data_IF_977190543960
#
_entry.id   IF_977190543960
#
_cell.length_a   1.000
_cell.length_b   1.000
_cell.length_c   1.000
_cell.angle_alpha   90.00
_cell.angle_beta   90.00
_cell.angle_gamma   90.00
#
_symmetry.space_group_name_H-M   'P 1'
#
loop_
_entity.id
_entity.type
_entity.pdbx_description
1 polymer ?
#
# COMPACT_ATOMS: atom_id res chain seq x y z
N UNK A 1 17.78 17.03 -40.72
CA UNK A 1 16.88 15.73 -40.53
C UNK A 1 15.53 16.02 -39.68
N UNK A 2 14.59 15.64 -39.63
CA UNK A 2 13.34 15.94 -39.75
C UNK A 2 13.59 15.59 -37.84
N UNK A 3 13.81 16.73 -37.18
CA UNK A 3 13.45 15.65 -35.62
C UNK A 3 12.39 15.42 -35.27
N UNK A 4 12.66 14.04 -34.85
CA UNK A 4 11.43 13.27 -34.87
C UNK A 4 10.78 14.06 -33.26
N UNK A 5 9.21 14.27 -33.33
CA UNK A 5 8.81 14.93 -32.28
C UNK A 5 8.85 14.06 -30.83
N UNK A 6 9.69 15.05 -29.55
CA UNK A 6 9.97 14.05 -28.93
C UNK A 6 8.69 12.73 -27.68
N UNK A 7 9.51 11.39 -28.14
CA UNK A 7 8.30 10.18 -27.75
C UNK A 7 8.01 10.15 -26.48
N UNK A 8 8.90 11.00 -25.05
CA UNK A 8 8.45 10.72 -23.58
C UNK A 8 8.14 12.15 -23.08
N UNK A 9 7.96 12.29 -22.20
CA UNK A 9 7.92 13.61 -20.78
C UNK A 9 8.30 13.36 -19.81
N UNK A 10 8.55 14.75 -19.05
CA UNK A 10 9.15 14.73 -17.78
C UNK A 10 9.16 13.33 -16.79
N UNK A 11 7.79 12.93 -16.60
CA UNK A 11 7.88 11.65 -15.85
C UNK A 11 9.00 10.28 -15.94
N UNK A 12 8.78 10.20 -17.53
CA UNK A 12 9.69 9.15 -17.66
C UNK A 12 11.20 9.47 -18.09
N UNK A 13 11.24 10.37 -18.27
CA UNK A 13 12.58 11.40 -18.01
C UNK A 13 13.55 10.92 -16.82
N UNK A 14 12.64 11.12 -15.55
CA UNK A 14 12.95 11.42 -14.14
C UNK A 14 12.74 9.36 -14.01
N UNK A 15 11.92 8.70 -14.18
CA UNK A 15 12.39 7.26 -14.49
C UNK A 15 13.28 6.26 -15.04
N UNK A 16 13.33 7.28 -16.28
CA UNK A 16 15.02 6.56 -17.00
C UNK A 16 15.89 7.01 -16.99
N UNK A 17 15.99 7.90 -16.13
CA UNK A 17 17.50 8.25 -15.31
C UNK A 17 17.77 7.92 -14.34
N UNK A 18 16.74 8.06 -13.36
CA UNK A 18 17.31 6.44 -12.00
C UNK A 18 17.87 5.39 -12.53
N UNK A 19 16.71 4.66 -13.28
CA UNK A 19 17.22 3.57 -13.98
C UNK A 19 18.67 3.37 -13.99
N UNK A 20 18.88 4.29 -15.36
CA UNK A 20 20.52 4.54 -15.37
C UNK A 20 21.71 4.28 -14.68
N UNK A 21 21.13 5.52 -13.56
CA UNK A 21 21.81 5.67 -12.53
C UNK A 21 22.27 4.72 -11.22
N UNK A 22 20.89 3.99 -11.09
CA UNK A 22 20.93 2.79 -10.67
C UNK A 22 21.88 1.36 -11.13
N UNK A 23 21.87 1.55 -12.60
CA UNK A 23 22.70 0.62 -12.97
C UNK A 23 24.57 0.95 -12.94
N UNK A 24 24.44 2.56 -13.43
CA UNK A 24 25.55 2.84 -12.81
C UNK A 24 25.98 2.63 -11.75
N UNK A 25 25.56 2.30 -10.68
CA UNK A 25 25.88 2.47 -9.78
C UNK A 25 26.22 1.10 -8.83
N UNK A 26 25.33 -0.06 -9.00
CA UNK A 26 25.40 -1.60 -9.18
C UNK A 26 24.68 -2.44 -10.57
N UNK A 27 25.61 -3.77 -10.95
CA UNK A 27 24.89 -4.51 -11.44
C UNK A 27 23.88 -5.39 -10.93
N UNK A 28 23.59 -4.99 -9.82
CA UNK A 28 22.18 -5.81 -9.37
C UNK A 28 20.43 -5.36 -9.88
N UNK A 29 19.88 -6.45 -9.86
CA UNK A 29 18.80 -6.38 -10.63
C UNK A 29 17.98 -5.50 -10.04
N UNK A 30 17.30 -4.78 -10.24
CA UNK A 30 15.66 -3.46 -10.08
C UNK A 30 14.72 -4.07 -10.29
N UNK A 31 13.64 -4.22 -9.26
CA UNK A 31 12.66 -4.83 -9.29
C UNK A 31 11.55 -3.84 -9.53
N UNK A 32 10.69 -4.62 -10.02
CA UNK A 32 9.58 -3.22 -10.55
C UNK A 32 8.99 -2.57 -8.99
N UNK A 33 8.87 -3.19 -7.65
CA UNK A 33 8.23 -2.46 -6.81
C UNK A 33 9.50 -1.63 -6.08
N UNK A 34 11.02 -2.01 -6.41
CA UNK A 34 11.90 -0.80 -5.74
C UNK A 34 11.99 0.36 -7.14
N UNK A 35 11.98 0.28 -8.59
CA UNK A 35 11.89 1.08 -9.47
C UNK A 35 10.44 2.07 -8.67
N UNK A 36 9.27 1.50 -9.02
CA UNK A 36 7.98 2.52 -8.86
C UNK A 36 7.97 3.33 -7.62
N UNK A 37 9.05 2.96 -6.49
CA UNK A 37 8.96 3.59 -5.52
C UNK A 37 10.15 4.34 -5.10
N UNK A 38 11.31 4.88 -5.90
CA UNK A 38 12.43 5.40 -6.16
C UNK A 38 11.54 6.65 -7.00
N UNK A 39 10.66 6.41 -8.20
CA UNK A 39 10.26 7.38 -8.65
C UNK A 39 9.66 8.47 -8.03
N UNK A 40 8.78 7.66 -7.14
CA UNK A 40 7.89 8.61 -6.09
C UNK A 40 8.62 9.81 -5.14
N UNK A 41 10.02 8.41 -4.72
CA UNK A 41 11.16 9.53 -3.49
C UNK A 41 11.47 10.93 -4.08
N UNK A 42 11.84 10.49 -5.59
CA UNK A 42 12.60 11.09 -6.26
C UNK A 42 11.80 12.64 -7.06
N UNK A 43 10.44 12.20 -6.85
CA UNK A 43 9.13 13.23 -7.18
C UNK A 43 9.10 14.32 -6.10
N UNK A 44 8.66 13.33 -4.82
CA UNK A 44 8.64 14.23 -3.60
C UNK A 44 10.01 15.01 -2.97
N UNK A 45 11.09 14.72 -3.78
CA UNK A 45 12.88 15.30 -3.55
C UNK A 45 12.30 16.51 -4.29
N UNK A 46 11.96 16.36 -5.79
CA UNK A 46 11.80 17.46 -6.47
C UNK A 46 11.11 18.47 -6.07
N UNK A 47 9.93 18.22 -5.56
CA UNK A 47 9.04 19.20 -4.96
C UNK A 47 9.15 19.95 -3.85
N UNK A 48 10.05 19.03 -3.20
CA UNK A 48 10.42 19.84 -1.47
C UNK A 48 11.93 20.35 -1.73
N UNK A 49 12.42 19.99 -2.12
CA UNK A 49 13.98 21.37 -2.77
C UNK A 49 13.81 21.78 -3.50
N UNK A 50 13.09 22.23 -4.14
CA UNK A 50 12.77 23.10 -5.71
C UNK A 50 12.00 23.17 -5.78
N UNK A 51 10.47 23.23 -5.74
CA UNK A 51 9.27 23.64 -6.07
C UNK A 51 9.24 22.74 -7.28
N UNK A 52 9.36 21.69 -7.90
CA UNK A 52 9.24 21.50 -8.90
C UNK A 52 8.36 20.44 -9.09
N UNK A 53 7.26 20.31 -10.08
CA UNK A 53 6.61 19.26 -10.72
C UNK A 53 6.81 18.34 -11.31
N UNK A 54 7.27 17.27 -12.14
CA UNK A 54 7.26 16.91 -13.31
C UNK A 54 5.83 16.24 -13.66
N UNK A 55 5.22 16.24 -13.02
CA UNK A 55 3.71 15.18 -13.75
C UNK A 55 3.84 13.94 -13.26
N UNK A 56 4.66 13.81 -12.29
CA UNK A 56 4.55 12.12 -12.43
C UNK A 56 2.99 11.32 -11.63
N UNK A 57 2.60 10.80 -12.57
CA UNK A 57 1.32 10.27 -12.10
C UNK A 57 1.90 9.24 -10.60
N UNK A 58 0.82 9.13 -9.84
CA UNK A 58 1.45 8.58 -8.30
C UNK A 58 0.13 8.37 -7.62
N UNK A 59 0.49 6.75 -6.83
CA UNK A 59 -0.95 7.12 -5.88
C UNK A 59 -0.56 6.30 -4.50
N UNK A 60 -0.99 5.88 -3.25
CA UNK A 60 -0.99 5.51 -2.26
C UNK A 60 -1.74 4.00 -2.02
N UNK A 61 -0.74 2.89 -2.23
CA UNK A 61 -1.00 1.47 -2.20
C UNK A 61 -0.71 0.73 -1.33
N UNK A 62 -0.95 0.07 -0.57
CA UNK A 62 -0.92 -0.86 0.53
C UNK A 62 0.33 -0.89 1.21
N UNK A 63 1.69 -0.53 0.87
CA UNK A 63 3.02 -0.31 0.85
C UNK A 63 3.53 0.80 0.90
N UNK A 64 3.20 1.81 0.92
CA UNK A 64 3.49 3.17 0.39
C UNK A 64 3.02 3.65 -1.20
N UNK A 65 3.59 5.02 -1.54
CA UNK A 65 3.43 5.47 -2.51
C UNK A 65 3.83 4.45 -3.70
N UNK A 66 3.29 4.69 -4.96
CA UNK A 66 3.91 4.29 -5.93
C UNK A 66 3.62 4.67 -7.32
N UNK A 67 4.48 4.69 -8.28
CA UNK A 67 4.35 5.46 -9.64
C UNK A 67 3.45 4.71 -10.31
N UNK A 68 2.49 5.01 -11.00
CA UNK A 68 1.22 4.51 -11.62
C UNK A 68 1.84 4.50 -12.81
N UNK A 69 2.50 2.47 -13.43
CA UNK A 69 3.26 2.40 -14.84
C UNK A 69 2.40 2.24 -15.42
N UNK A 70 1.40 2.27 -15.36
CA UNK A 70 -0.08 2.24 -16.60
C UNK A 70 0.01 3.75 -17.42
N UNK A 71 0.14 4.97 -16.78
CA UNK A 71 0.06 6.31 -17.40
C UNK A 71 1.73 6.75 -18.02
N UNK A 72 2.51 5.57 -17.90
CA UNK A 72 3.55 6.24 -18.83
C UNK A 72 3.39 5.85 -20.18
N UNK A 73 3.58 6.99 -21.40
CA UNK A 73 3.05 7.28 -22.30
C UNK A 73 3.71 5.99 -22.99
N UNK A 74 4.73 5.16 -22.61
CA UNK A 74 5.59 4.74 -23.85
C UNK A 74 6.72 4.05 -22.58
N UNK A 75 7.28 2.73 -23.31
CA UNK A 75 8.22 2.32 -22.34
C UNK A 75 9.84 2.65 -22.50
N UNK A 76 10.17 3.62 -22.00
CA UNK A 76 11.91 4.23 -21.61
C UNK A 76 12.46 2.79 -21.05
N UNK A 77 12.01 1.88 -20.59
CA UNK A 77 12.75 0.81 -20.29
C UNK A 77 12.33 -0.79 -20.90
N UNK A 78 13.59 -1.62 -20.84
CA UNK A 78 12.61 -3.17 -21.11
C UNK A 78 12.87 -4.00 -19.53
N UNK A 79 11.63 -4.68 -19.27
CA UNK A 79 11.12 -5.34 -18.78
C UNK A 79 11.20 -6.97 -18.67
N UNK A 80 12.54 -7.51 -19.01
CA UNK A 80 12.49 -9.25 -18.94
C UNK A 80 11.95 -9.44 -17.83
N UNK A 81 12.13 -11.11 -17.77
CA UNK A 81 12.35 -12.05 -16.47
C UNK A 81 13.60 -11.58 -16.09
N UNK A 82 13.16 -11.46 -14.43
CA UNK A 82 13.84 -11.81 -13.67
C UNK A 82 14.38 -13.03 -13.29
N UNK A 83 16.06 -12.57 -12.84
CA UNK A 83 17.22 -14.41 -13.09
C UNK A 83 16.72 -14.49 -11.24
N UNK A 84 16.27 -15.60 -10.76
CA UNK A 84 16.50 -16.29 -9.33
C UNK A 84 14.99 -15.63 -8.44
N UNK A 85 14.17 -15.40 -9.50
CA UNK A 85 12.85 -14.77 -8.55
C UNK A 85 11.29 -14.45 -9.40
N UNK A 86 10.21 -14.94 -8.67
CA UNK A 86 9.53 -14.60 -10.16
C UNK A 86 8.93 -13.00 -10.07
N UNK A 87 8.51 -12.40 -11.27
CA UNK A 87 8.71 -11.10 -11.54
C UNK A 87 9.66 -10.56 -13.12
N UNK A 88 9.55 -9.63 -13.16
CA UNK A 88 10.64 -8.74 -13.63
C UNK A 88 11.67 -8.01 -13.32
N UNK A 89 13.05 -7.78 -13.94
CA UNK A 89 14.22 -6.97 -13.96
C UNK A 89 13.73 -5.33 -14.58
N UNK A 90 13.66 -4.39 -13.86
CA UNK A 90 13.88 -3.27 -15.02
C UNK A 90 15.01 -2.42 -15.49
N UNK A 91 15.12 -2.47 -16.75
CA UNK A 91 16.60 -1.91 -17.46
C UNK A 91 16.24 -0.27 -18.32
N UNK A 92 17.47 0.31 -18.14
CA UNK A 92 16.88 1.53 -18.99
C UNK A 92 17.31 1.23 -20.10
N UNK A 93 16.49 1.55 -21.55
CA UNK A 93 16.90 1.60 -22.74
C UNK A 93 17.43 2.39 -22.99
N UNK A 94 18.57 2.28 -24.11
CA UNK A 94 19.94 3.10 -24.68
C UNK A 94 18.96 4.39 -25.09
N UNK A 95 18.83 5.32 -24.59
CA UNK A 95 18.08 6.27 -25.35
C UNK A 95 18.57 7.71 -25.09
N UNK A 96 18.72 9.08 -26.27
CA UNK A 96 19.25 10.52 -25.87
C UNK A 96 18.31 10.96 -25.03
N UNK A 97 18.88 12.43 -24.77
CA UNK A 97 18.13 13.18 -24.14
C UNK A 97 16.63 13.45 -24.73
N UNK A 98 17.05 14.43 -25.94
CA UNK A 98 16.63 14.46 -27.08
C UNK A 98 15.29 13.92 -27.54
N UNK A 99 14.87 12.48 -26.78
CA UNK A 99 14.03 11.28 -26.32
C UNK A 99 12.79 12.24 -26.06
N UNK A 100 13.19 13.08 -25.06
CA UNK A 100 12.39 13.55 -24.15
C UNK A 100 12.29 15.41 -24.21
N UNK A 101 10.63 15.45 -24.09
CA UNK A 101 10.21 16.56 -23.93
C UNK A 101 10.07 17.16 -22.04
N UNK A 102 11.97 17.73 -22.19
CA UNK A 102 12.28 18.01 -20.86
C UNK A 102 12.38 19.61 -21.35
N UNK A 103 11.64 20.37 -20.13
CA UNK A 103 11.74 21.80 -19.69
C UNK A 103 13.54 22.14 -19.49
N UNK A 104 14.24 23.71 -19.98
CA UNK A 104 15.31 23.68 -19.19
C UNK A 104 15.08 23.72 -17.61
N UNK A 105 14.63 24.10 -16.87
CA UNK A 105 14.44 23.65 -15.45
C UNK A 105 14.48 22.13 -15.20
N UNK A 106 13.66 21.53 -15.72
CA UNK A 106 13.98 20.01 -16.09
C UNK A 106 14.96 19.42 -15.84
N UNK A 107 15.81 19.56 -16.68
CA UNK A 107 17.24 19.15 -17.17
C UNK A 107 18.18 19.34 -16.50
N UNK A 108 17.85 20.67 -15.65
CA UNK A 108 18.57 21.45 -14.48
C UNK A 108 17.89 20.28 -13.13
N UNK A 109 16.99 20.03 -12.86
CA UNK A 109 16.70 19.45 -11.35
C UNK A 109 16.31 18.33 -11.41
N UNK A 110 15.89 17.71 -12.36
CA UNK A 110 16.03 15.94 -12.53
C UNK A 110 17.09 15.16 -12.09
N UNK A 111 17.88 16.07 -13.17
CA UNK A 111 19.54 15.15 -12.34
C UNK A 111 19.71 14.69 -11.03
N UNK A 112 19.53 15.89 -10.61
CA UNK A 112 20.11 16.03 -9.32
C UNK A 112 18.90 15.90 -7.71
N UNK A 113 18.02 15.00 -8.01
CA UNK A 113 16.91 14.21 -7.38
C UNK A 113 17.22 12.66 -7.43
N UNK A 114 17.82 12.77 -9.02
CA UNK A 114 17.77 11.24 -9.43
C UNK A 114 18.77 11.02 -8.54
N UNK A 115 20.08 11.56 -8.92
CA UNK A 115 21.26 11.62 -8.20
C UNK A 115 21.32 11.40 -6.52
N UNK A 116 20.24 12.26 -5.92
CA UNK A 116 19.97 12.06 -4.55
C UNK A 116 19.27 10.66 -4.12
N UNK A 117 18.73 10.29 -4.47
CA UNK A 117 17.76 9.42 -4.71
C UNK A 117 18.36 7.50 -4.54
N UNK A 118 19.52 7.89 -5.57
CA UNK A 118 20.67 6.44 -5.95
C UNK A 118 21.18 6.72 -4.69
N UNK A 119 21.89 7.80 -4.52
CA UNK A 119 22.93 7.82 -3.36
C UNK A 119 22.31 7.38 -1.97
N UNK A 120 21.25 7.60 -1.99
CA UNK A 120 20.52 7.27 -0.56
C UNK A 120 19.64 5.88 -0.82
N UNK A 121 19.28 5.50 -1.47
CA UNK A 121 18.69 4.43 -1.65
C UNK A 121 19.14 3.58 -2.85
N UNK A 122 19.80 3.45 -3.34
CA UNK A 122 20.30 2.41 -4.74
C UNK A 122 20.82 1.49 -4.26
N UNK A 123 21.35 1.24 -2.73
CA UNK A 123 21.37 -0.07 -2.08
C UNK A 123 21.06 -0.49 -1.34
N UNK A 124 19.58 0.00 -1.41
CA UNK A 124 18.18 -0.56 -0.20
C UNK A 124 17.96 -1.41 -0.80
N UNK A 125 17.22 -2.46 0.34
CA UNK A 125 16.14 -3.65 -0.36
C UNK A 125 14.60 -2.95 0.04
N UNK A 126 13.75 -3.26 -0.92
CA UNK A 126 12.62 -2.84 -0.82
C UNK A 126 12.03 -2.64 0.92
N UNK A 127 12.35 -3.45 1.72
CA UNK A 127 11.75 -2.96 3.10
C UNK A 127 12.23 -1.99 3.49
N UNK A 128 13.10 -1.37 3.49
CA UNK A 128 13.66 -0.35 3.78
C UNK A 128 13.54 1.06 3.07
N UNK A 129 12.66 0.80 2.03
CA UNK A 129 12.14 1.59 0.95
C UNK A 129 10.70 1.90 1.39
N UNK A 130 10.34 1.01 1.59
CA UNK A 130 8.80 1.14 2.21
C UNK A 130 8.90 1.73 3.67
N UNK A 131 9.58 1.17 4.35
CA UNK A 131 10.03 1.80 5.84
C UNK A 131 10.34 3.25 5.71
N UNK A 132 10.79 3.86 4.93
CA UNK A 132 11.10 5.29 4.52
C UNK A 132 9.81 6.00 3.86
N UNK A 133 8.88 5.77 2.93
CA UNK A 133 7.97 6.26 2.51
C UNK A 133 6.97 6.29 3.62
N UNK A 134 6.74 5.40 4.62
CA UNK A 134 5.91 5.29 5.86
C UNK A 134 6.42 6.26 6.82
N UNK A 135 7.98 6.03 7.35
CA UNK A 135 8.17 7.08 8.26
C UNK A 135 7.56 8.78 7.63
N UNK A 136 8.19 9.14 6.41
CA UNK A 136 8.06 10.64 5.82
C UNK A 136 6.98 10.87 5.11
N UNK A 137 6.16 9.92 4.76
CA UNK A 137 5.47 10.18 3.39
C UNK A 137 3.76 9.96 3.69
N UNK A 138 3.81 9.16 4.83
CA UNK A 138 2.00 8.55 4.86
C UNK A 138 1.38 9.97 5.19
N UNK A 139 -0.01 10.26 4.65
CA UNK A 139 -0.73 11.25 4.53
C UNK A 139 -1.39 11.09 5.80
N UNK A 140 -1.56 10.40 6.53
CA UNK A 140 -2.33 10.43 7.86
C UNK A 140 -1.69 9.29 9.14
N UNK A 141 -1.72 9.99 9.93
CA UNK A 141 -1.65 9.15 10.92
C UNK A 141 -2.50 7.08 11.05
N UNK A 142 -3.47 7.65 10.84
CA UNK A 142 -3.64 5.78 11.13
C UNK A 142 -3.05 5.25 9.67
N UNK A 143 -2.75 5.68 8.95
CA UNK A 143 -1.62 4.92 7.33
C UNK A 143 -0.66 4.74 8.53
N UNK A 144 0.06 5.20 9.43
CA UNK A 144 1.55 5.48 9.59
C UNK A 144 0.82 3.78 11.01
N UNK A 145 0.14 3.98 11.75
CA UNK A 145 -0.59 3.02 12.56
C UNK A 145 -0.59 1.57 12.08
N UNK A 146 -1.15 1.80 10.67
CA UNK A 146 -1.74 -0.16 10.32
C UNK A 146 0.03 -0.45 9.51
N UNK A 147 0.74 0.52 9.75
CA UNK A 147 2.44 0.35 8.97
C UNK A 147 2.97 -0.34 9.79
N UNK A 148 2.94 0.08 11.12
CA UNK A 148 3.33 -0.60 12.40
C UNK A 148 2.71 -1.45 13.01
N UNK A 149 1.27 -1.90 12.97
CA UNK A 149 1.03 -3.16 12.98
C UNK A 149 1.27 -3.84 12.28
N UNK A 150 1.09 -3.92 11.22
CA UNK A 150 1.88 -5.23 10.12
C UNK A 150 3.59 -5.00 10.21
N UNK A 151 4.22 -4.57 10.34
CA UNK A 151 5.56 -4.84 10.59
C UNK A 151 5.72 -5.58 12.09
N UNK A 152 4.82 -5.89 13.04
CA UNK A 152 5.10 -5.96 14.53
C UNK A 152 4.10 -7.01 13.89
N UNK A 153 3.19 -7.33 13.41
CA UNK A 153 2.61 -9.05 13.30
C UNK A 153 3.79 -9.55 12.59
N UNK A 154 4.72 -8.98 11.52
CA UNK A 154 5.53 -9.50 10.62
C UNK A 154 6.80 -10.22 11.55
N UNK A 155 7.25 -9.58 12.71
CA UNK A 155 8.64 -9.38 13.29
C UNK A 155 7.46 -10.31 14.91
N UNK A 156 6.93 -10.39 15.63
CA UNK A 156 6.23 -11.66 16.46
C UNK A 156 6.54 -13.27 15.35
N UNK A 157 8.17 -13.47 16.20
CA UNK A 157 7.99 -14.70 15.32
C UNK A 157 7.70 -15.93 14.90
N UNK A 158 6.99 -16.25 14.01
CA UNK A 158 6.37 -16.83 12.79
C UNK A 158 6.35 -18.71 13.21
N UNK A 159 7.40 -18.84 14.34
CA UNK A 159 8.09 -20.10 15.01
C UNK A 159 7.81 -20.14 16.37
N UNK A 160 7.91 -19.18 17.02
CA UNK A 160 8.14 -19.08 18.32
C UNK A 160 7.58 -18.27 19.73
N UNK A 161 6.48 -17.22 19.13
CA UNK A 161 5.54 -16.48 19.66
C UNK A 161 6.33 -15.67 21.40
N UNK A 162 7.48 -15.23 20.86
CA UNK A 162 8.39 -14.64 21.57
C UNK A 162 8.74 -13.04 20.72
N UNK A 163 9.08 -12.29 21.39
CA UNK A 163 8.95 -11.20 20.70
C UNK A 163 10.82 -10.60 20.40
N UNK A 164 11.05 -9.93 19.83
CA UNK A 164 12.41 -9.27 19.84
C UNK A 164 12.48 -8.15 20.75
N UNK A 165 13.81 -8.44 21.52
CA UNK A 165 13.92 -8.06 22.87
C UNK A 165 13.88 -6.34 22.97
N UNK A 166 13.84 -5.67 21.93
CA UNK A 166 13.58 -4.13 21.64
C UNK A 166 12.44 -3.51 22.23
N UNK A 167 11.09 -4.35 22.25
CA UNK A 167 9.83 -3.76 22.64
C UNK A 167 9.17 -4.73 24.12
N UNK A 168 10.08 -4.70 24.30
CA UNK A 168 9.72 -5.62 25.78
C UNK A 168 9.33 -4.30 27.00
N UNK A 169 8.51 -3.53 26.58
CA UNK A 169 7.98 -2.83 27.70
C UNK A 169 7.01 -3.16 28.59
N UNK A 170 7.67 -4.07 29.79
CA UNK A 170 7.07 -3.99 31.07
C UNK A 170 5.84 -5.11 31.48
N UNK A 171 6.42 -6.68 30.60
CA UNK A 171 5.34 -7.74 30.41
C UNK A 171 4.15 -7.54 29.93
N UNK A 172 3.50 -6.06 29.17
CA UNK A 172 2.67 -6.78 28.74
C UNK A 172 2.66 -8.21 27.78
N UNK A 173 1.34 -8.74 27.52
CA UNK A 173 0.88 -10.06 26.51
C UNK A 173 0.92 -9.55 24.89
N UNK A 174 1.30 -10.27 23.92
CA UNK A 174 1.03 -10.23 22.93
C UNK A 174 -0.36 -9.49 22.38
N UNK A 175 -1.13 -10.50 22.87
CA UNK A 175 -2.91 -10.35 22.99
C UNK A 175 -3.02 -8.69 23.61
N UNK A 176 -2.45 -8.41 24.63
CA UNK A 176 -2.95 -6.97 25.08
C UNK A 176 -2.34 -5.82 24.33
N UNK A 177 -1.30 -6.17 23.68
CA UNK A 177 -0.50 -5.43 22.95
C UNK A 177 -1.24 -4.99 21.85
N UNK A 178 -1.41 -6.37 21.24
CA UNK A 178 -2.21 -5.95 19.83
C UNK A 178 -3.36 -5.48 19.85
N UNK A 179 -4.45 -5.37 20.89
CA UNK A 179 -5.51 -4.92 21.10
C UNK A 179 -5.48 -3.48 21.02
N UNK A 180 -3.90 -3.28 21.68
CA UNK A 180 -3.88 -1.81 22.06
C UNK A 180 -3.40 -1.01 20.67
N UNK A 181 -3.02 -1.74 19.69
CA UNK A 181 -2.51 -1.34 18.31
C UNK A 181 -3.63 -1.22 17.72
N UNK A 182 -4.67 -1.72 17.70
CA UNK A 182 -6.07 -2.02 17.00
C UNK A 182 -6.81 -0.52 17.81
N UNK A 183 -7.00 -0.47 19.23
CA UNK A 183 -7.44 0.89 19.56
C UNK A 183 -6.33 2.16 19.11
N UNK A 184 -5.39 2.20 19.04
CA UNK A 184 -4.72 3.44 18.05
C UNK A 184 -4.68 3.58 17.02
N UNK A 185 -5.13 1.91 15.96
CA UNK A 185 -5.68 2.69 14.70
C UNK A 185 -7.14 2.89 14.49
N UNK A 186 -7.98 2.59 15.45
CA UNK A 186 -9.12 2.90 15.24
C UNK A 186 -9.22 4.49 15.65
N UNK A 187 -8.92 4.18 16.76
CA UNK A 187 -8.89 6.31 17.71
C UNK A 187 -7.79 7.31 16.60
N UNK A 188 -7.21 6.61 15.28
CA UNK A 188 -6.56 7.28 14.20
C UNK A 188 -7.21 7.47 12.90
N UNK A 189 -8.60 6.77 12.52
CA UNK A 189 -9.26 6.34 12.09
C UNK A 189 -9.68 7.97 11.20
N UNK A 190 -9.55 7.98 9.88
CA UNK A 190 -10.22 9.60 9.24
C UNK A 190 -10.97 9.69 9.21
N UNK A 191 -12.14 9.66 10.28
CA UNK A 191 -13.46 9.99 10.26
C UNK A 191 -13.99 11.48 9.94
N UNK A 192 -15.17 11.36 8.49
CA UNK A 192 -15.68 12.40 8.02
C UNK A 192 -15.09 13.16 6.93
N UNK A 193 -14.20 11.85 6.47
CA UNK A 193 -14.21 11.97 5.25
C UNK A 193 -14.52 10.98 4.56
N UNK A 194 -15.33 11.21 2.82
CA UNK A 194 -16.57 10.68 2.73
C UNK A 194 -15.90 9.03 2.00
N UNK A 195 -15.00 9.08 0.73
CA UNK A 195 -14.87 7.57 0.99
C UNK A 195 -14.16 6.54 2.32
N UNK A 196 -13.48 7.61 3.36
CA UNK A 196 -13.16 6.34 4.41
C UNK A 196 -14.78 5.93 5.29
N UNK A 197 -15.61 7.07 5.60
CA UNK A 197 -16.73 6.98 5.96
C UNK A 197 -17.72 5.44 5.02
N UNK A 198 -17.21 5.78 4.01
CA UNK A 198 -18.00 4.33 2.96
C UNK A 198 -17.31 3.24 3.37
N UNK A 199 -15.80 2.90 3.75
CA UNK A 199 -15.43 1.85 4.25
C UNK A 199 -15.69 1.34 5.72
N UNK A 200 -15.89 2.59 6.74
CA UNK A 200 -15.95 2.63 8.13
C UNK A 200 -16.80 1.16 8.45
N UNK A 201 -17.84 1.03 8.14
CA UNK A 201 -18.55 0.21 8.39
C UNK A 201 -17.77 -1.39 8.24
N UNK A 202 -17.48 -1.28 7.29
CA UNK A 202 -16.37 -2.77 6.95
C UNK A 202 -14.98 -2.74 7.57
N UNK A 203 -14.53 -1.66 7.99
CA UNK A 203 -13.30 -1.62 9.05
C UNK A 203 -13.76 -1.94 10.54
N UNK A 204 -15.21 -1.48 11.15
CA UNK A 204 -15.40 -1.83 12.61
C UNK A 204 -15.65 -2.95 12.19
N UNK A 205 -15.92 -4.00 11.54
CA UNK A 205 -16.59 -5.24 11.50
C UNK A 205 -15.43 -6.41 11.27
N UNK A 206 -14.29 -5.51 10.57
CA UNK A 206 -12.56 -6.60 10.18
C UNK A 206 -12.11 -6.21 11.86
N UNK A 207 -12.44 -4.71 12.21
CA UNK A 207 -11.44 -5.06 14.07
C UNK A 207 -12.19 -5.54 14.77
N UNK A 208 -13.81 -5.95 15.08
CA UNK A 208 -14.39 -6.99 15.86
C UNK A 208 -13.93 -8.06 15.50
N UNK A 209 -13.83 -8.55 14.12
CA UNK A 209 -13.43 -9.69 13.62
C UNK A 209 -11.99 -10.28 14.10
N UNK A 210 -10.46 -9.46 13.69
CA UNK A 210 -9.59 -9.19 14.56
C UNK A 210 -9.38 -9.90 15.86
N UNK A 211 -10.43 -9.19 16.67
CA UNK A 211 -10.19 -9.04 18.18
C UNK A 211 -10.88 -10.49 18.59
N UNK A 212 -12.20 -11.09 18.03
CA UNK A 212 -12.56 -12.62 17.85
C UNK A 212 -11.65 -13.77 17.61
N UNK A 213 -10.44 -13.22 16.48
CA UNK A 213 -9.46 -14.15 16.50
C UNK A 213 -8.44 -14.24 17.41
N UNK A 214 -8.24 -13.29 18.01
CA UNK A 214 -7.28 -13.12 18.93
C UNK A 214 -7.87 -13.68 20.55
N UNK A 215 -9.36 -13.79 20.56
CA UNK A 215 -9.65 -14.25 21.52
C UNK A 215 -9.63 -15.69 21.74
N UNK A 216 -9.85 -16.28 20.44
CA UNK A 216 -9.73 -17.74 19.87
C UNK A 216 -8.37 -18.23 19.56
N UNK A 217 -7.22 -17.24 20.46
CA UNK A 217 -5.88 -17.92 19.95
C UNK A 217 -5.83 -18.07 18.72
N UNK A 218 -5.94 -17.20 17.42
CA UNK A 218 -5.35 -17.71 16.17
C UNK A 218 -4.13 -17.18 15.95
N UNK A 219 -3.76 -18.30 15.37
CA UNK A 219 -2.07 -17.79 14.95
C UNK A 219 -1.96 -16.68 14.17
N UNK A 220 -0.58 -15.87 14.66
CA UNK A 220 -0.58 -14.19 14.42
C UNK A 220 -0.21 -14.00 13.07
N UNK A 221 0.22 -15.39 12.42
CA UNK A 221 0.30 -15.20 10.33
C UNK A 221 -0.98 -15.10 10.10
N UNK A 222 -1.87 -15.69 10.51
CA UNK A 222 -2.99 -16.16 9.79
C UNK A 222 -3.71 -14.06 10.32
N UNK A 223 -3.74 -13.75 11.33
CA UNK A 223 -4.16 -12.26 10.99
C UNK A 223 -3.02 -11.42 10.49
N UNK A 224 -2.37 -11.41 10.42
CA UNK A 224 -1.42 -10.80 9.12
C UNK A 224 -1.89 -11.01 8.04
N UNK A 225 -2.28 -11.94 7.54
CA UNK A 225 -2.90 -12.43 5.93
C UNK A 225 -3.85 -11.67 6.16
N UNK A 226 -5.01 -11.64 7.17
CA UNK A 226 -6.33 -11.25 7.39
C UNK A 226 -6.27 -9.58 7.20
N UNK A 227 -4.98 -8.91 8.11
CA UNK A 227 -4.68 -7.44 8.02
C UNK A 227 -4.31 -7.17 6.48
N UNK A 228 -3.34 -7.89 6.11
CA UNK A 228 -2.77 -7.68 4.63
C UNK A 228 -4.05 -7.33 3.66
N UNK A 229 -5.30 -8.37 3.42
CA UNK A 229 -6.42 -8.93 3.02
C UNK A 229 -7.58 -7.19 3.24
N UNK A 230 -7.57 -6.50 4.17
CA UNK A 230 -8.21 -5.63 4.68
C UNK A 230 -7.32 -4.37 4.20
N UNK A 231 -5.95 -3.90 4.24
CA UNK A 231 -5.15 -3.22 3.81
C UNK A 231 -5.61 -2.97 2.62
N UNK A 232 -5.33 -4.64 1.64
CA UNK A 232 -5.88 -4.36 0.38
C UNK A 232 -7.07 -3.39 -0.69
N UNK A 233 -7.86 -3.64 0.37
CA UNK A 233 -9.46 -3.43 0.35
C UNK A 233 -9.01 -1.90 0.31
N UNK A 234 -9.03 -1.61 1.08
CA UNK A 234 -8.26 -0.19 2.08
C UNK A 234 -7.74 0.70 0.57
N UNK A 235 -6.86 0.32 0.39
CA UNK A 235 -5.98 0.89 -0.58
C UNK A 235 -6.53 0.80 -2.04
N UNK A 236 -7.55 0.13 -2.32
CA UNK A 236 -7.83 -0.07 -3.78
C UNK A 236 -9.37 0.88 -3.56
N UNK A 237 -10.04 0.54 -2.79
CA UNK A 237 -11.25 1.41 -2.61
C UNK A 237 -11.00 3.14 -1.98
N UNK A 238 -10.13 3.39 -1.40
CA UNK A 238 -10.00 4.45 -0.48
C UNK A 238 -8.90 5.06 -0.74
N UNK A 239 -7.23 4.54 -0.62
CA UNK A 239 -6.23 5.22 -0.42
C UNK A 239 -6.13 5.90 -2.39
N UNK A 240 -6.13 5.14 -2.84
CA UNK A 240 -5.55 4.77 -4.10
C UNK A 240 -6.66 6.53 -4.66
N UNK A 241 -7.79 6.57 -4.16
CA UNK A 241 -8.72 8.12 -4.54
C UNK A 241 -8.31 8.83 -3.42
N UNK A 242 -7.97 8.84 -2.25
CA UNK A 242 -7.64 10.12 -1.68
C UNK A 242 -6.62 10.61 -1.78
N UNK A 243 -5.25 9.71 -2.37
CA UNK A 243 -4.19 10.10 -2.32
C UNK A 243 -3.42 9.69 -3.47
N UNK A 244 -3.88 10.18 -4.72
CA UNK A 244 -3.21 10.06 -6.07
C UNK A 244 -2.85 11.69 -6.52
N UNK A 245 -1.85 11.35 -7.69
CA UNK A 245 -1.71 12.80 -8.49
C UNK A 245 -1.57 12.34 -9.41
N UNK A 246 -2.02 13.14 -10.99
CA UNK A 246 -1.81 13.25 -12.08
C UNK A 246 -2.47 11.71 -12.31
N UNK A 247 -3.45 10.94 -12.29
CA UNK A 247 -3.98 9.96 -12.58
C UNK A 247 -5.05 10.04 -13.64
N UNK A 248 -5.08 9.73 -14.69
CA UNK A 248 -6.07 10.34 -15.52
C UNK A 248 -7.56 9.68 -15.23
N UNK A 249 -8.54 10.03 -15.64
CA UNK A 249 -10.03 10.06 -15.55
C UNK A 249 -10.36 8.54 -15.84
N UNK A 250 -10.00 8.30 -17.08
CA UNK A 250 -9.84 7.01 -17.35
C UNK A 250 -9.75 5.90 -16.40
N UNK A 251 -8.26 6.20 -16.07
CA UNK A 251 -7.54 5.35 -15.02
C UNK A 251 -8.35 4.84 -13.69
N UNK A 252 -9.12 5.90 -13.14
CA UNK A 252 -9.84 6.46 -12.29
C UNK A 252 -10.99 5.83 -12.34
N UNK A 253 -12.16 5.88 -13.28
CA UNK A 253 -13.21 5.25 -13.77
C UNK A 253 -13.24 2.95 -13.58
N UNK A 254 -11.81 2.84 -13.94
CA UNK A 254 -10.85 1.34 -14.09
C UNK A 254 -10.90 1.05 -13.07
N UNK A 255 -10.44 2.18 -11.71
CA UNK A 255 -10.20 1.51 -10.57
C UNK A 255 -11.29 1.89 -9.46
N UNK A 256 -12.60 2.52 -9.87
CA UNK A 256 -14.30 2.61 -9.29
C UNK A 256 -14.56 0.88 -9.69
N UNK A 257 -14.31 0.52 -10.63
CA UNK A 257 -15.36 -1.21 -11.14
C UNK A 257 -14.15 -1.74 -9.96
N UNK A 258 -12.79 -1.93 -9.90
CA UNK A 258 -11.85 -2.76 -9.04
C UNK A 258 -12.17 -2.91 -7.58
N UNK A 259 -12.73 -1.26 -7.41
CA UNK A 259 -13.13 -1.48 -5.75
C UNK A 259 -14.16 -1.78 -5.35
N UNK A 260 -15.14 -1.69 -6.52
CA UNK A 260 -16.64 -2.26 -6.01
C UNK A 260 -16.27 -3.77 -5.85
N UNK A 261 -15.92 -4.79 -6.86
CA UNK A 261 -15.68 -6.30 -7.13
C UNK A 261 -14.52 -6.34 -5.55
N UNK A 262 -13.34 -5.59 -5.28
CA UNK A 262 -12.41 -5.73 -3.90
C UNK A 262 -13.67 -5.88 -2.57
N UNK A 263 -14.33 -4.57 -2.41
CA UNK A 263 -15.02 -4.52 -1.32
C UNK A 263 -15.98 -5.84 -1.00
N UNK A 264 -16.77 -6.18 -2.62
CA UNK A 264 -17.79 -7.48 -1.94
C UNK A 264 -16.51 -8.71 -1.93
N UNK A 265 -15.73 -8.87 -2.44
CA UNK A 265 -14.43 -10.34 -2.56
C UNK A 265 -14.62 -10.29 -0.61
N UNK A 266 -13.84 -8.89 -0.27
CA UNK A 266 -13.14 -8.95 1.31
C UNK A 266 -14.90 -9.32 2.15
N UNK A 267 -15.55 -8.59 1.59
CA UNK A 267 -17.14 -8.60 2.76
C UNK A 267 -17.31 -9.77 3.06
N UNK A 268 -17.27 -10.76 1.69
CA UNK A 268 -17.70 -12.08 1.37
C UNK A 268 -16.71 -12.87 2.66
N UNK A 269 -15.39 -12.92 2.33
CA UNK A 269 -14.43 -13.49 2.94
C UNK A 269 -14.49 -13.10 4.63
N UNK A 270 -14.39 -11.62 5.28
CA UNK A 270 -14.78 -11.56 6.32
C UNK A 270 -16.11 -12.10 7.14
N UNK A 271 -17.24 -12.23 6.10
CA UNK A 271 -18.68 -12.69 6.84
C UNK A 271 -18.16 -14.74 7.26
N UNK A 272 -17.50 -15.26 6.16
CA UNK A 272 -16.95 -16.30 6.30
C UNK A 272 -15.82 -16.14 7.45
N UNK A 273 -14.93 -15.93 7.57
CA UNK A 273 -13.81 -15.84 8.73
C UNK A 273 -14.64 -15.59 9.88
N UNK A 274 -15.70 -14.54 10.24
CA UNK A 274 -16.34 -14.57 11.50
C UNK A 274 -17.45 -15.46 11.67
N UNK A 275 -17.86 -16.23 10.94
CA UNK A 275 -19.16 -16.91 10.99
C UNK A 275 -18.47 -18.63 11.30
N UNK A 276 -17.23 -18.65 10.94
CA UNK A 276 -16.43 -19.97 11.94
C UNK A 276 -15.87 -19.65 12.67
N UNK A 277 -15.15 -18.68 13.46
CA UNK A 277 -15.13 -18.23 14.30
C UNK A 277 -16.33 -18.15 15.70
N UNK A 278 -17.87 -17.89 15.30
CA UNK A 278 -19.14 -17.68 15.94
C UNK A 278 -18.77 -19.40 16.40
N UNK A 279 -19.15 -19.87 14.96
CA UNK A 279 -19.30 -21.50 15.46
C UNK A 279 -18.42 -21.94 16.21
N UNK A 280 -17.37 -21.60 16.20
CA UNK A 280 -15.89 -22.19 17.38
C UNK A 280 -16.63 -21.84 18.79
N UNK A 281 -17.43 -21.25 18.80
CA UNK A 281 -17.33 -20.37 20.39
C UNK A 281 -19.03 -20.90 20.64
N UNK A 282 -19.82 -21.29 19.87
CA UNK A 282 -20.95 -21.48 19.81
C UNK A 282 -21.06 -23.66 20.87
N UNK A 283 -20.15 -24.00 20.20
CA UNK A 283 -19.80 -25.12 20.40
C UNK A 283 -18.58 -25.48 22.36
N UNK A 284 -17.81 -24.08 22.61
CA UNK A 284 -16.97 -24.19 23.51
C UNK A 284 -18.19 -23.68 24.96
N UNK A 285 -18.92 -22.97 24.96
CA UNK A 285 -20.37 -22.39 25.90
C UNK A 285 -21.57 -22.12 25.94
N UNK A 286 -22.29 -22.73 26.69
CA UNK A 286 -24.07 -22.29 26.59
C UNK A 286 -23.91 -20.83 26.94
N UNK A 287 -24.36 -19.66 25.55
CA UNK A 287 -25.11 -18.62 25.41
C UNK A 287 -25.90 -18.23 24.36
N UNK A 288 -26.78 -18.94 23.83
CA UNK A 288 -27.05 -19.19 22.25
C UNK A 288 -27.94 -17.76 21.86
N UNK A 289 -28.88 -17.13 23.08
CA UNK A 289 -29.74 -16.27 22.46
C UNK A 289 -29.33 -14.88 22.64
N UNK A 290 -28.30 -14.31 22.50
CA UNK A 290 -28.22 -12.70 22.93
C UNK A 290 -27.24 -12.75 21.21
N UNK A 291 -26.65 -13.48 20.84
CA UNK A 291 -25.87 -13.26 19.76
C UNK A 291 -26.52 -13.54 18.07
N UNK A 292 -27.70 -14.12 17.98
CA UNK A 292 -28.19 -14.45 17.17
C UNK A 292 -28.66 -13.71 16.94
N UNK A 293 -29.43 -12.81 17.63
CA UNK A 293 -30.22 -11.66 17.43
C UNK A 293 -29.82 -10.14 17.16
N UNK A 294 -28.52 -10.34 17.45
CA UNK A 294 -27.59 -8.85 16.75
C UNK A 294 -26.76 -9.47 15.88
N UNK A 295 -26.93 -10.37 15.27
CA UNK A 295 -25.71 -11.03 14.05
C UNK A 295 -27.47 -10.51 12.54
N UNK A 296 -28.62 -11.43 13.14
CA UNK A 296 -29.67 -11.19 12.04
C UNK A 296 -30.11 -9.66 12.27
N UNK A 297 -29.85 -9.04 12.85
CA UNK A 297 -30.60 -7.74 13.26
C UNK A 297 -29.60 -6.72 12.04
N UNK A 298 -28.06 -7.24 12.14
CA UNK A 298 -26.81 -6.69 11.36
C UNK A 298 -27.36 -7.25 9.74
N UNK A 299 -27.27 -8.27 9.74
CA UNK A 299 -27.45 -8.80 8.60
C UNK A 299 -28.73 -8.83 7.59
N UNK A 300 -29.91 -8.51 8.48
CA UNK A 300 -31.10 -7.91 8.07
C UNK A 300 -30.88 -6.32 7.14
N UNK A 301 -30.40 -5.69 8.53
CA UNK A 301 -29.53 -4.27 7.59
C UNK A 301 -28.82 -4.34 6.04
N UNK A 302 -28.15 -5.36 5.79
CA UNK A 302 -27.25 -5.62 4.86
C UNK A 302 -28.16 -5.62 3.68
N UNK A 303 -28.77 -6.68 3.49
CA UNK A 303 -30.08 -7.12 2.80
C UNK A 303 -29.94 -6.03 2.28
N UNK A 304 -31.20 -5.50 3.07
CA UNK A 304 -31.92 -4.20 2.42
C UNK A 304 -31.19 -2.60 1.96
N UNK A 305 -30.10 -2.91 2.49
CA UNK A 305 -28.62 -1.86 1.62
C UNK A 305 -28.39 -2.25 0.45
N UNK A 306 -28.63 -3.50 -0.10
CA UNK A 306 -27.81 -4.21 -1.24
C UNK A 306 -29.53 -4.09 -2.02
N UNK A 307 -30.75 -4.11 -1.48
CA UNK A 307 -31.72 -4.03 -2.36
C UNK A 307 -32.61 -2.90 -2.43
N UNK A 308 -31.34 -1.78 -2.54
CA UNK A 308 -31.91 -0.41 -2.62
C UNK A 308 -31.04 0.11 -3.86
N UNK A 309 -30.02 -0.09 -4.36
CA UNK A 309 -29.51 -0.04 -5.47
C UNK A 309 -29.84 -0.91 -6.74
#
# INVERSE_FOLDING_TARGET
MPQEDPEFGEPEFLGWLLLKRLKEQSNDQISRSKFLKLCCIADRRLIESRGYEVGLPRYWYMYGELANEHEFSKRFYNAPLAIGWDGQQYLPKELQVEAFDVSEEGLESIPDAARWTVREFGRKNVEEIKQYQYEKHAENEFIRKYSELRWLLSTIDLGRQERLENYSSGGESNEEYLKRQLDEMMATYPDGEARYDDLKTLYLRWDDTVRLMVDHSVEYSRIAEFLDDFIRTLSKAVLRFAYNQNITDERLEDWEEDAVEEREKFTTHLTTIRSELLRGRSRSTELDQVSDAYSQTIDEQIERLLARE
#
